data_IF_405630250889
#
_entry.id   IF_405630250889
#
_cell.length_a   1.000
_cell.length_b   1.000
_cell.length_c   1.000
_cell.angle_alpha   90.00
_cell.angle_beta   90.00
_cell.angle_gamma   90.00
#
_symmetry.space_group_name_H-M   'P 1'
#
loop_
_entity.id
_entity.type
_entity.pdbx_description
1 polymer ?
#
# COMPACT_ATOMS: atom_id res chain seq x y z
N UNK A 1 10.18 -6.83 2.34
CA UNK A 1 9.44 -7.17 0.91
C UNK A 1 10.25 -7.26 -0.27
N UNK A 2 10.26 -6.03 -0.87
CA UNK A 2 11.13 -6.02 -1.87
C UNK A 2 12.53 -6.65 -1.79
N UNK A 3 13.24 -6.15 -0.96
CA UNK A 3 14.92 -6.79 -1.04
C UNK A 3 14.81 -8.22 -0.98
N UNK A 4 13.97 -8.96 -0.49
CA UNK A 4 13.96 -10.07 0.35
C UNK A 4 13.67 -10.72 -1.45
N UNK A 5 12.80 -10.20 -2.22
CA UNK A 5 12.17 -10.75 -3.37
C UNK A 5 13.29 -10.46 -4.77
N UNK A 6 13.78 -9.09 -4.51
CA UNK A 6 15.33 -9.21 -5.59
C UNK A 6 16.41 -10.21 -5.13
N UNK A 7 16.98 -10.17 -3.68
CA UNK A 7 17.57 -11.39 -3.08
C UNK A 7 17.10 -12.88 -3.54
N UNK A 8 16.16 -12.98 -3.86
CA UNK A 8 15.41 -14.34 -4.47
C UNK A 8 15.82 -14.52 -6.01
N UNK A 9 15.66 -13.48 -6.47
CA UNK A 9 16.01 -13.38 -7.65
C UNK A 9 17.22 -13.59 -8.41
N UNK A 10 18.07 -12.78 -7.42
CA UNK A 10 19.71 -13.05 -7.75
C UNK A 10 20.17 -13.68 -7.71
N UNK A 11 19.19 -14.81 -6.28
CA UNK A 11 19.88 -15.90 -6.41
C UNK A 11 19.29 -17.15 -7.25
N UNK A 12 18.29 -17.08 -7.89
CA UNK A 12 17.79 -18.07 -9.13
C UNK A 12 18.34 -18.07 -10.45
N UNK A 13 19.54 -16.51 -10.25
CA UNK A 13 20.02 -16.57 -11.30
C UNK A 13 19.45 -15.90 -12.63
N UNK A 14 18.67 -15.09 -12.20
CA UNK A 14 18.20 -13.76 -13.59
C UNK A 14 18.82 -12.89 -13.13
N UNK A 15 19.61 -12.53 -14.82
CA UNK A 15 20.01 -11.48 -15.15
C UNK A 15 19.50 -10.23 -15.43
N UNK A 16 18.25 -10.06 -15.26
CA UNK A 16 17.62 -8.80 -15.31
C UNK A 16 16.21 -8.44 -14.75
N UNK A 17 16.06 -7.46 -14.22
CA UNK A 17 14.37 -7.26 -14.08
C UNK A 17 14.00 -5.48 -14.79
N UNK A 18 12.41 -6.27 -15.51
CA UNK A 18 11.82 -5.03 -16.50
C UNK A 18 10.74 -4.51 -15.38
N UNK A 19 11.29 -3.18 -14.89
CA UNK A 19 10.28 -2.42 -13.94
C UNK A 19 9.29 -1.53 -14.93
N UNK A 20 7.96 -2.31 -14.90
CA UNK A 20 6.89 -1.40 -15.65
C UNK A 20 5.87 -0.84 -14.57
N UNK A 21 5.30 0.31 -14.70
CA UNK A 21 4.05 0.67 -14.39
C UNK A 21 4.19 1.53 -13.12
N UNK A 22 5.32 2.13 -13.87
CA UNK A 22 5.99 3.43 -12.33
C UNK A 22 5.16 4.65 -12.99
N UNK A 23 4.10 4.47 -12.83
CA UNK A 23 3.27 5.76 -12.95
C UNK A 23 3.48 6.97 -12.45
N UNK A 24 4.30 7.57 -13.10
CA UNK A 24 4.84 9.56 -12.29
C UNK A 24 6.07 9.57 -11.64
N UNK A 25 6.80 8.14 -11.41
CA UNK A 25 8.27 8.01 -11.48
C UNK A 25 8.59 8.87 -10.21
N UNK A 26 8.08 8.67 -8.84
CA UNK A 26 8.03 9.01 -7.88
C UNK A 26 9.37 7.78 -7.21
N UNK A 27 10.67 8.69 -7.18
CA UNK A 27 11.54 8.13 -6.27
C UNK A 27 11.95 7.96 -5.44
N UNK A 28 11.27 6.07 -5.38
CA UNK A 28 10.55 5.66 -4.01
C UNK A 28 11.88 4.75 -3.57
N UNK A 29 12.23 4.66 -2.43
CA UNK A 29 12.96 3.67 -2.08
C UNK A 29 13.21 2.13 -2.20
N UNK A 30 11.74 1.93 -2.51
CA UNK A 30 11.75 0.66 -3.30
C UNK A 30 12.77 0.09 -4.40
N UNK A 31 12.60 1.48 -5.33
CA UNK A 31 13.87 1.36 -6.68
C UNK A 31 14.89 1.32 -6.66
N UNK A 32 15.69 2.41 -5.40
CA UNK A 32 16.65 1.87 -5.30
C UNK A 32 17.31 0.87 -4.57
N UNK A 33 16.56 0.47 -3.69
CA UNK A 33 16.57 -0.94 -3.23
C UNK A 33 17.16 -2.00 -4.28
N UNK A 34 15.82 -2.38 -4.87
CA UNK A 34 15.97 -2.74 -6.13
C UNK A 34 17.47 -2.59 -7.32
N UNK A 35 18.03 -1.36 -7.60
CA UNK A 35 18.70 -1.16 -8.05
C UNK A 35 20.64 -1.42 -7.30
N UNK A 36 20.53 -2.02 -6.29
CA UNK A 36 21.36 -2.29 -5.16
C UNK A 36 21.78 -3.84 -5.43
N UNK A 37 21.12 -4.75 -5.47
CA UNK A 37 20.40 -5.77 -6.59
C UNK A 37 21.80 -6.26 -7.57
N UNK A 38 21.62 -5.26 -8.33
CA UNK A 38 22.42 -4.85 -9.96
C UNK A 38 23.75 -5.71 -9.41
N UNK A 39 24.71 -6.01 -8.84
CA UNK A 39 25.91 -6.66 -8.58
C UNK A 39 26.34 -7.65 -8.06
N UNK A 40 27.36 -8.50 -9.02
CA UNK A 40 27.91 -9.82 -8.55
C UNK A 40 29.34 -9.05 -8.01
N UNK A 41 29.09 -9.89 -6.66
CA UNK A 41 27.86 -10.78 -6.21
C UNK A 41 26.96 -10.01 -5.40
N UNK A 42 25.71 -10.54 -5.53
CA UNK A 42 24.74 -9.75 -4.66
C UNK A 42 25.24 -9.61 -3.23
N UNK A 43 24.76 -7.94 -2.92
CA UNK A 43 24.58 -7.73 -1.65
C UNK A 43 24.06 -8.47 -0.58
N UNK A 44 24.17 -9.03 0.43
CA UNK A 44 22.77 -9.27 1.74
C UNK A 44 21.56 -8.28 1.55
N UNK A 45 20.43 -8.93 2.20
CA UNK A 45 19.80 -8.01 2.35
C UNK A 45 19.57 -6.99 3.05
N UNK A 46 20.17 -7.25 4.41
CA UNK A 46 20.06 -5.88 5.45
C UNK A 46 21.33 -4.89 5.02
N UNK A 47 22.44 -5.02 3.99
CA UNK A 47 23.18 -4.17 4.09
C UNK A 47 22.64 -3.72 2.74
N UNK A 48 21.93 -3.98 2.10
CA UNK A 48 21.36 -2.79 0.97
C UNK A 48 20.42 -2.03 1.55
N UNK A 49 19.51 -2.63 2.31
CA UNK A 49 18.53 -1.56 3.31
C UNK A 49 19.45 -1.12 4.50
N UNK A 50 20.23 -0.83 4.89
CA UNK A 50 20.89 -0.16 5.34
C UNK A 50 21.77 1.18 4.35
N UNK A 51 22.08 0.70 3.90
CA UNK A 51 23.11 1.54 2.33
C UNK A 51 21.78 2.43 2.12
N UNK A 52 20.69 2.33 1.93
CA UNK A 52 19.64 2.49 1.15
C UNK A 52 18.88 4.28 2.13
N UNK A 53 19.23 3.53 3.53
CA UNK A 53 18.65 4.08 4.39
C UNK A 53 19.74 5.42 5.05
N UNK A 54 20.54 4.95 5.14
CA UNK A 54 22.03 6.17 5.34
C UNK A 54 22.16 6.85 4.33
N UNK A 55 21.92 6.42 2.73
CA UNK A 55 22.30 7.70 1.87
C UNK A 55 20.89 8.49 1.71
N UNK A 56 19.66 7.80 2.06
CA UNK A 56 18.09 8.61 2.26
C UNK A 56 18.12 9.49 3.54
N UNK A 57 18.58 9.29 4.54
CA UNK A 57 18.23 9.82 5.81
C UNK A 57 19.52 10.33 6.61
N UNK A 58 20.54 9.94 6.26
CA UNK A 58 21.55 10.11 6.95
C UNK A 58 22.25 8.97 8.18
N UNK A 59 23.37 9.13 9.06
CA UNK A 59 23.61 8.39 9.46
C UNK A 59 22.76 8.24 11.01
N UNK A 60 21.82 8.90 11.43
CA UNK A 60 20.83 9.58 13.04
C UNK A 60 19.54 8.94 12.40
N UNK A 61 18.94 9.35 11.33
CA UNK A 61 17.94 8.60 10.63
C UNK A 61 17.81 7.45 10.03
N UNK A 62 18.59 7.06 9.53
CA UNK A 62 18.70 5.32 9.16
C UNK A 62 17.86 4.32 10.23
N UNK A 63 18.87 4.36 11.26
CA UNK A 63 18.10 3.19 12.07
C UNK A 63 16.28 3.59 12.43
N UNK A 64 15.86 4.66 12.25
CA UNK A 64 14.50 5.06 12.22
C UNK A 64 13.79 4.62 11.36
N UNK A 65 14.55 5.11 10.21
CA UNK A 65 13.74 4.82 8.73
C UNK A 65 13.65 3.00 8.47
N UNK A 66 14.86 2.00 8.43
CA UNK A 66 14.90 0.94 8.99
C UNK A 66 13.58 0.20 9.69
N UNK A 67 13.06 0.78 11.22
CA UNK A 67 12.41 0.36 11.53
C UNK A 67 10.95 1.29 11.16
N UNK A 68 10.62 1.84 10.68
CA UNK A 68 9.61 2.41 9.60
C UNK A 68 9.29 1.44 8.62
N UNK A 69 10.08 0.93 7.62
CA UNK A 69 10.33 0.44 6.69
C UNK A 69 9.87 -1.21 6.71
N UNK A 70 10.39 -1.67 8.06
CA UNK A 70 10.20 -3.21 8.62
C UNK A 70 8.23 -3.25 9.00
N UNK A 71 8.12 -1.93 10.08
CA UNK A 71 6.63 -2.11 9.91
C UNK A 71 5.83 -1.66 8.79
N UNK A 72 6.05 -1.14 7.73
CA UNK A 72 5.27 -1.12 6.77
C UNK A 72 4.88 -2.11 5.66
N UNK A 73 6.36 -2.53 5.58
CA UNK A 73 6.51 -4.31 5.01
C UNK A 73 5.36 -5.24 5.58
N UNK A 74 5.95 -5.35 6.91
CA UNK A 74 4.66 -6.36 7.85
C UNK A 74 3.54 -5.77 7.89
N UNK A 75 3.26 -4.37 7.63
CA UNK A 75 1.54 -4.22 7.38
C UNK A 75 0.97 -4.29 6.09
N UNK A 76 1.82 -4.46 5.22
CA UNK A 76 1.61 -4.86 3.73
C UNK A 76 1.38 -6.44 3.60
N UNK A 77 1.46 -7.26 4.83
CA UNK A 77 1.43 -8.59 4.10
C UNK A 77 -0.05 -9.37 4.39
N UNK A 78 -0.80 -7.68 5.25
CA UNK A 78 -1.89 -8.08 5.46
C UNK A 78 -2.83 -7.81 4.42
N UNK A 79 -2.24 -7.40 2.75
CA UNK A 79 -2.97 -7.00 2.11
C UNK A 79 -3.28 -8.14 1.46
N UNK A 80 -5.05 -8.28 1.01
CA UNK A 80 -5.65 -8.81 0.48
C UNK A 80 -5.68 -9.49 -0.96
N UNK A 81 -4.21 -10.39 -1.19
CA UNK A 81 -3.62 -10.20 -2.79
C UNK A 81 -4.76 -11.08 -3.75
N UNK A 82 -4.79 -10.45 -4.68
CA UNK A 82 -5.53 -10.90 -5.73
C UNK A 82 -5.99 -10.14 -7.08
N UNK A 83 -5.53 -10.47 -8.13
CA UNK A 83 -5.75 -9.55 -9.91
C UNK A 83 -6.42 -8.74 -9.46
N UNK A 84 -7.78 -9.12 -9.35
CA UNK A 84 -9.38 -8.26 -9.27
C UNK A 84 -8.67 -6.94 -8.17
N UNK A 85 -8.47 -7.41 -7.29
CA UNK A 85 -8.08 -6.42 -6.07
C UNK A 85 -7.15 -5.19 -6.33
N UNK A 86 -6.41 -6.04 -7.03
CA UNK A 86 -5.15 -5.05 -7.64
C UNK A 86 -5.50 -3.64 -8.69
N UNK A 87 -6.70 -4.12 -9.39
CA UNK A 87 -6.82 -2.83 -10.69
C UNK A 87 -8.70 -2.66 -10.65
N UNK A 88 -9.21 -3.13 -9.58
CA UNK A 88 -10.34 -2.34 -9.36
C UNK A 88 -10.53 -1.47 -8.12
N UNK A 89 -11.74 -0.42 -7.98
CA UNK A 89 -11.81 0.17 -6.60
C UNK A 89 -12.48 -0.51 -5.44
N UNK A 90 -12.08 0.16 -4.39
CA UNK A 90 -11.76 1.45 -4.32
C UNK A 90 -10.23 1.85 -3.92
N UNK A 91 -10.01 1.07 -4.60
CA UNK A 91 -8.31 0.50 -3.96
C UNK A 91 -7.19 1.09 -4.96
N UNK A 92 -8.04 1.91 -6.21
CA UNK A 92 -7.28 2.19 -7.39
C UNK A 92 -7.45 3.64 -7.15
N UNK A 93 -8.84 3.90 -6.74
CA UNK A 93 -8.85 5.86 -6.58
C UNK A 93 -9.19 6.44 -4.78
N UNK A 94 -9.09 5.45 -4.06
CA UNK A 94 -9.25 5.83 -2.68
C UNK A 94 -10.38 6.82 -2.48
N UNK A 95 -9.75 7.62 -1.61
CA UNK A 95 -10.55 8.57 -0.89
C UNK A 95 -11.42 9.59 -2.80
N UNK A 96 -10.94 9.73 -3.54
CA UNK A 96 -11.98 10.14 -4.90
C UNK A 96 -12.75 9.35 -4.62
N UNK A 97 -13.48 7.80 -4.26
CA UNK A 97 -14.55 7.34 -4.95
C UNK A 97 -15.18 8.05 -4.08
N UNK A 98 -16.29 7.91 -4.73
CA UNK A 98 -17.80 8.88 -4.30
C UNK A 98 -18.35 7.95 -3.76
N UNK A 99 -19.12 7.75 -2.51
CA UNK A 99 -20.15 7.24 -1.81
C UNK A 99 -21.61 7.85 -2.12
N UNK A 100 -22.14 6.44 -2.70
CA UNK A 100 -23.82 6.49 -3.07
C UNK A 100 -24.29 5.91 -1.96
N UNK A 101 -25.80 6.77 -1.72
CA UNK A 101 -26.61 5.92 -0.74
C UNK A 101 -27.45 5.03 -1.30
N UNK A 102 -27.52 4.89 -2.82
CA UNK A 102 -28.44 4.01 -3.11
C UNK A 102 -27.08 3.14 -3.86
N UNK A 103 -27.31 1.90 -4.72
CA UNK A 103 -26.69 1.44 -5.61
C UNK A 103 -26.82 2.16 -6.94
N UNK A 104 -25.73 2.19 -7.71
CA UNK A 104 -25.86 2.32 -8.91
C UNK A 104 -25.95 1.69 -10.15
N UNK A 105 -25.25 0.35 -9.58
CA UNK A 105 -25.51 -0.48 -10.64
C UNK A 105 -24.40 -0.73 -11.35
N UNK A 106 -23.66 0.34 -11.09
CA UNK A 106 -22.04 0.04 -12.18
C UNK A 106 -21.31 -0.89 -11.28
N UNK A 107 -20.43 -1.79 -12.43
CA UNK A 107 -19.40 -2.64 -11.94
C UNK A 107 -18.31 -1.48 -11.27
N UNK A 108 -17.49 -2.21 -10.19
CA UNK A 108 -16.10 -1.86 -10.60
C UNK A 108 -15.33 -2.44 -11.93
N UNK A 109 -14.69 -1.30 -12.62
CA UNK A 109 -13.36 -1.39 -13.44
C UNK A 109 -12.05 -0.70 -13.16
N UNK A 110 -10.99 -1.39 -13.95
CA UNK A 110 -9.69 -0.73 -13.96
C UNK A 110 -10.07 0.88 -13.57
N UNK A 111 -10.52 1.49 -14.43
CA UNK A 111 -10.69 2.87 -15.13
C UNK A 111 -11.84 3.69 -14.96
N UNK A 112 -13.01 2.62 -14.37
CA UNK A 112 -14.29 3.49 -14.40
C UNK A 112 -15.22 3.79 -12.97
N UNK A 113 -16.07 4.83 -12.72
CA UNK A 113 -16.95 5.36 -11.77
C UNK A 113 -18.38 4.95 -12.09
N UNK A 114 -18.93 4.96 -11.06
CA UNK A 114 -18.44 5.00 -9.88
C UNK A 114 -18.26 3.57 -9.42
N UNK A 115 -17.63 3.08 -8.15
CA UNK A 115 -17.02 2.06 -7.51
C UNK A 115 -17.81 1.68 -6.20
N UNK A 116 -19.06 1.70 -6.37
CA UNK A 116 -19.95 0.90 -5.17
C UNK A 116 -20.61 -0.19 -5.47
N UNK A 117 -19.88 -1.17 -6.23
CA UNK A 117 -20.11 -2.86 -6.24
C UNK A 117 -18.95 -3.36 -5.12
N UNK A 118 -19.29 -3.72 -4.09
CA UNK A 118 -18.52 -3.89 -3.19
C UNK A 118 -18.16 -5.78 -3.89
N UNK A 119 -18.78 -6.52 -4.81
CA UNK A 119 -18.78 -7.98 -4.84
C UNK A 119 -17.77 -7.95 -6.44
N UNK A 120 -17.47 -6.34 -7.00
CA UNK A 120 -16.85 -6.56 -8.08
C UNK A 120 -14.93 -6.29 -7.05
N UNK A 121 -14.94 -5.65 -6.50
CA UNK A 121 -13.92 -4.83 -5.21
C UNK A 121 -12.97 -5.89 -4.82
N UNK A 122 -13.41 -6.96 -3.92
CA UNK A 122 -13.48 -7.77 -2.86
C UNK A 122 -12.86 -9.09 -3.32
N UNK A 123 -12.40 -9.17 -4.89
CA UNK A 123 -11.79 -10.47 -4.70
C UNK A 123 -12.47 -11.72 -4.39
N UNK A 124 -11.89 -12.51 -4.07
CA UNK A 124 -12.85 -14.01 -3.73
C UNK A 124 -13.35 -13.55 -2.14
N UNK A 125 -12.41 -12.35 -1.59
CA UNK A 125 -12.43 -12.36 -0.05
C UNK A 125 -13.81 -12.10 0.32
N UNK A 126 -14.40 -12.43 1.83
CA UNK A 126 -15.93 -12.31 2.04
C UNK A 126 -15.68 -10.64 2.63
N UNK A 127 -16.51 -10.02 2.42
CA UNK A 127 -16.80 -8.26 2.54
C UNK A 127 -16.28 -8.02 4.00
N UNK A 128 -16.21 -8.72 5.32
CA UNK A 128 -15.40 -8.15 6.10
C UNK A 128 -14.63 -8.29 6.64
N UNK A 129 -13.99 -10.00 5.98
CA UNK A 129 -12.48 -10.19 5.64
C UNK A 129 -11.44 -8.94 4.87
N UNK A 130 -12.52 -8.74 3.54
CA UNK A 130 -11.75 -7.54 3.13
C UNK A 130 -11.34 -6.18 3.35
N UNK A 131 -12.34 -6.00 4.22
CA UNK A 131 -12.69 -4.47 4.84
C UNK A 131 -11.75 -5.33 6.18
N UNK A 132 -10.93 -5.73 6.48
CA UNK A 132 -10.41 -5.73 8.16
C UNK A 132 -9.07 -6.00 7.28
N UNK A 133 -9.08 -6.53 6.32
CA UNK A 133 -7.40 -6.59 6.07
C UNK A 133 -6.70 -5.23 5.48
N UNK A 134 -7.64 -4.70 5.03
CA UNK A 134 -7.16 -3.20 4.76
C UNK A 134 -7.26 -2.51 6.17
N UNK A 135 -7.93 -2.43 6.55
CA UNK A 135 -8.16 -1.89 8.24
C UNK A 135 -6.62 -2.30 9.25
N UNK A 136 -6.22 -3.26 8.64
CA UNK A 136 -4.90 -4.09 9.74
C UNK A 136 -3.59 -3.70 8.40
N UNK A 137 -3.85 -3.31 7.68
CA UNK A 137 -2.50 -2.37 6.56
C UNK A 137 -2.52 -1.04 6.84
N UNK A 138 -3.69 -0.30 7.28
CA UNK A 138 -3.80 0.85 7.97
C UNK A 138 -3.26 0.94 8.88
N UNK A 139 -3.56 0.48 9.86
CA UNK A 139 -3.43 0.31 11.26
C UNK A 139 -1.51 -0.11 11.43
N UNK A 140 -1.14 -0.78 11.12
CA UNK A 140 0.50 -1.30 11.04
C UNK A 140 0.83 -0.29 10.11
N UNK A 141 0.58 0.29 8.59
CA UNK A 141 1.26 1.12 8.74
C UNK A 141 1.35 2.18 9.24
N UNK A 142 0.30 3.21 9.97
CA UNK A 142 0.33 3.88 11.09
C UNK A 142 1.20 4.00 12.17
N UNK A 143 2.20 2.56 12.57
CA UNK A 143 3.07 2.48 13.84
C UNK A 143 4.18 2.89 12.83
N UNK A 144 4.41 2.28 11.74
CA UNK A 144 5.59 2.81 10.83
C UNK A 144 5.81 4.21 10.78
N UNK A 145 4.70 5.24 10.48
CA UNK A 145 4.64 6.38 10.77
C UNK A 145 5.27 7.19 11.88
N UNK A 146 5.46 6.98 12.90
CA UNK A 146 5.70 7.61 14.24
C UNK A 146 7.02 7.08 14.04
N UNK A 147 7.73 6.00 13.47
CA UNK A 147 9.35 6.08 13.44
C UNK A 147 9.76 6.46 12.21
N UNK A 148 9.37 7.36 11.00
CA UNK A 148 9.36 7.75 9.63
C UNK A 148 9.49 9.07 10.61
N UNK A 149 8.83 9.58 11.53
CA UNK A 149 8.79 10.85 11.46
C UNK A 149 10.27 11.17 12.56
N UNK A 150 10.41 10.05 13.15
CA UNK A 150 12.26 10.31 14.10
C UNK A 150 13.00 10.43 13.15
N UNK A 151 12.62 9.42 11.74
CA UNK A 151 13.64 9.31 10.83
C UNK A 151 13.97 10.74 10.23
N UNK A 152 13.14 11.33 9.58
CA UNK A 152 12.84 12.76 9.26
C UNK A 152 13.89 13.95 10.08
N UNK A 153 13.14 13.76 11.47
CA UNK A 153 13.48 14.81 12.22
C UNK A 153 15.58 14.77 12.73
N UNK A 154 15.67 13.13 12.43
CA UNK A 154 17.25 12.71 12.54
C UNK A 154 18.22 13.27 11.41
N UNK A 155 17.46 13.26 10.12
CA UNK A 155 17.87 14.01 8.84
C UNK A 155 19.09 14.84 8.99
N UNK A 156 19.68 14.74 7.94
CA UNK A 156 20.28 16.04 7.60
C UNK A 156 19.71 17.11 6.83
N UNK A 157 20.17 18.44 7.35
CA UNK A 157 19.45 19.64 6.61
C UNK A 157 19.22 19.36 4.81
N UNK A 158 20.63 19.54 4.56
CA UNK A 158 20.55 18.87 3.20
C UNK A 158 19.62 17.80 2.50
N UNK A 159 19.34 16.93 3.17
CA UNK A 159 17.88 15.84 3.07
C UNK A 159 16.82 16.35 3.04
N UNK A 160 16.30 17.33 4.18
CA UNK A 160 15.15 17.40 4.52
C UNK A 160 14.01 17.69 3.66
N UNK A 161 13.95 18.09 2.41
CA UNK A 161 13.20 18.43 1.48
C UNK A 161 12.83 16.60 0.74
N UNK A 162 13.11 15.96 0.49
CA UNK A 162 13.53 14.27 0.32
C UNK A 162 12.89 13.49 1.45
N UNK A 163 13.31 13.57 2.36
CA UNK A 163 12.55 13.02 3.54
C UNK A 163 11.20 13.10 4.30
N UNK A 164 10.66 14.82 4.11
CA UNK A 164 9.62 15.07 4.16
C UNK A 164 8.49 14.63 3.08
N UNK A 165 9.28 14.51 2.18
CA UNK A 165 8.06 13.97 0.65
C UNK A 165 8.23 12.44 0.92
N UNK A 166 9.36 11.77 1.49
CA UNK A 166 8.68 10.34 1.73
C UNK A 166 7.52 10.47 3.05
N UNK A 167 7.91 10.95 3.78
CA UNK A 167 6.76 11.21 5.13
C UNK A 167 5.45 11.12 4.37
N UNK A 168 5.20 12.32 3.68
CA UNK A 168 4.07 12.78 3.36
C UNK A 168 3.43 11.83 2.28
N UNK A 169 4.59 11.04 1.43
CA UNK A 169 3.89 9.76 0.68
C UNK A 169 3.23 8.99 1.94
N UNK A 170 3.99 8.60 2.59
CA UNK A 170 3.51 7.63 3.60
C UNK A 170 2.53 7.77 4.10
N UNK A 171 1.95 9.03 4.77
CA UNK A 171 0.78 9.41 5.08
C UNK A 171 -0.18 9.70 4.54
N UNK A 172 -0.07 9.85 2.93
CA UNK A 172 -0.77 10.12 1.94
C UNK A 172 -1.50 7.70 1.67
N UNK A 173 -0.57 7.34 1.81
CA UNK A 173 -0.71 6.18 1.83
C UNK A 173 -1.18 5.24 2.95
N UNK A 174 -0.81 6.16 3.98
CA UNK A 174 -1.73 5.27 5.41
C UNK A 174 -4.00 5.73 5.02
N UNK A 175 -3.99 6.94 4.63
CA UNK A 175 -4.85 7.59 4.33
C UNK A 175 -6.12 6.41 3.74
N UNK A 176 -4.69 6.53 2.50
CA UNK A 176 -5.48 5.48 1.43
C UNK A 176 -5.88 4.45 2.03
N UNK A 177 -5.52 3.33 2.28
CA UNK A 177 -5.80 2.06 3.13
C UNK A 177 -6.71 2.46 3.74
N UNK A 178 -7.08 3.10 4.76
CA UNK A 178 -7.97 3.17 5.99
C UNK A 178 -9.08 3.64 5.07
N UNK A 179 -8.88 4.83 3.83
CA UNK A 179 -10.20 5.00 2.84
C UNK A 179 -10.70 3.69 2.52
N UNK A 180 -9.68 2.82 1.87
CA UNK A 180 -10.38 1.47 1.21
C UNK A 180 -11.20 1.20 2.32
N UNK A 181 -10.82 0.54 3.39
CA UNK A 181 -11.71 0.02 4.66
C UNK A 181 -12.83 0.54 4.87
N UNK A 182 -12.30 1.94 5.10
CA UNK A 182 -13.93 2.72 5.47
C UNK A 182 -15.00 2.79 3.91
N UNK A 183 -14.87 2.55 3.27
CA UNK A 183 -15.68 2.33 2.07
C UNK A 183 -16.02 0.91 1.32
N UNK A 184 -15.43 0.19 1.80
CA UNK A 184 -16.15 -1.16 2.03
C UNK A 184 -17.35 -1.59 2.73
N UNK A 185 -16.25 -1.12 4.13
CA UNK A 185 -17.71 -0.91 5.21
C UNK A 185 -19.06 -0.20 4.69
N UNK A 186 -18.67 1.03 4.79
CA UNK A 186 -20.13 1.72 4.14
C UNK A 186 -21.03 0.84 3.07
N UNK A 187 -20.00 0.40 2.05
CA UNK A 187 -21.10 -0.26 0.95
C UNK A 187 -21.82 -1.43 1.33
N UNK A 188 -21.18 -2.15 2.29
CA UNK A 188 -21.52 -3.16 3.37
C UNK A 188 -23.22 -3.14 3.92
N UNK A 189 -22.62 -2.04 4.55
CA UNK A 189 -23.75 -1.37 5.70
C UNK A 189 -25.04 -0.81 4.80
N UNK A 190 -24.67 -0.19 3.50
CA UNK A 190 -25.74 0.15 2.87
C UNK A 190 -26.46 -0.75 2.58
N UNK A 191 -25.99 -1.90 1.66
CA UNK A 191 -26.52 -2.77 1.13
C UNK A 191 -27.23 -3.42 2.59
N UNK A 192 -26.80 -4.12 3.25
CA UNK A 192 -27.49 -4.41 4.74
C UNK A 192 -28.83 -3.70 5.27
N UNK A 193 -28.78 -2.35 4.94
CA UNK A 193 -29.68 -1.77 5.04
C UNK A 193 -30.70 -1.69 4.19
N UNK A 194 -30.53 -1.36 3.03
CA UNK A 194 -31.59 -1.50 1.80
C UNK A 194 -32.04 -3.04 2.35
N UNK A 195 -31.44 -4.05 2.04
CA UNK A 195 -31.83 -5.70 2.07
C UNK A 195 -32.76 -5.63 3.18
N UNK A 196 -32.99 -5.11 4.24
CA UNK A 196 -34.01 -4.78 5.43
C UNK A 196 -35.63 -4.15 5.05
N UNK A 197 -35.03 -3.17 4.42
CA UNK A 197 -36.04 -2.52 4.00
C UNK A 197 -36.67 -3.02 2.51
N UNK A 198 -36.36 -3.75 2.14
CA UNK A 198 -37.28 -4.71 1.11
C UNK A 198 -38.41 -5.53 1.42
N UNK A 199 -39.74 -4.90 0.61
CA UNK A 199 -40.80 -6.12 1.22
C UNK A 199 -40.25 -7.39 0.61
N UNK A 200 -40.55 -8.52 1.41
CA UNK A 200 -40.01 -9.82 1.45
C UNK A 200 -40.97 -10.21 0.43
N UNK A 201 -40.39 -10.96 -0.33
CA UNK A 201 -40.76 -11.25 -1.83
C UNK A 201 -42.26 -11.85 -1.21
N UNK A 202 -42.99 -12.42 -2.07
CA UNK A 202 -44.28 -13.36 -1.44
C UNK A 202 -43.63 -14.13 -1.72
N UNK A 203 -44.16 -15.47 -0.99
CA UNK A 203 -43.99 -17.00 -0.60
C UNK A 203 -44.28 -17.75 -2.08
#
# INVERSE_FOLDING_TARGET
LVAEHCGNLAAAGVDGLLLSWSLGGYPSPNLEVASRFDRSPPLAKEAVLDDVARARFGPGGAPHARKAWTAFSNAFLEFPFHIGVLYTAPQQFGPANLLFAKPTGYRATMVGFPYDDLNTWRGPYPAGVFADQFAKVAAGWKEGLTDLEKAVRAAPLDRADDTRAELRFAEAAQLHFRSVANQARFTAARNALLAKDSPLAPD
#
